data_IF_099832109209
#
_entry.id   IF_099832109209
#
_cell.length_a   1.000
_cell.length_b   1.000
_cell.length_c   1.000
_cell.angle_alpha   90.00
_cell.angle_beta   90.00
_cell.angle_gamma   90.00
#
_symmetry.space_group_name_H-M   'P 1'
#
loop_
_entity.id
_entity.type
_entity.pdbx_description
1 polymer ?
#
# COMPACT_ATOMS: atom_id res chain seq x y z
N UNK A 1 -19.23 -2.49 7.74
CA UNK A 1 -19.33 -1.13 7.07
C UNK A 1 -18.02 -0.94 6.27
N UNK A 2 -16.92 -1.21 6.89
CA UNK A 2 -15.22 -0.62 5.65
C UNK A 2 -15.14 -1.85 4.48
N UNK A 3 -15.32 -3.35 5.47
CA UNK A 3 -15.69 -4.68 4.34
C UNK A 3 -16.32 -4.45 2.75
N UNK A 4 -17.67 -3.89 3.30
CA UNK A 4 -18.78 -3.48 2.21
C UNK A 4 -18.48 -2.51 1.35
N UNK A 5 -17.49 -1.47 2.08
CA UNK A 5 -17.27 -0.28 0.76
C UNK A 5 -16.17 -0.98 -0.07
N UNK A 6 -15.49 -1.49 0.79
CA UNK A 6 -14.01 -2.09 -0.05
C UNK A 6 -14.64 -2.91 -0.90
N UNK A 7 -15.42 -4.11 -0.64
CA UNK A 7 -16.23 -4.85 -1.64
C UNK A 7 -16.89 -4.11 -2.95
N UNK A 8 -17.66 -2.77 -2.36
CA UNK A 8 -18.25 -2.44 -3.52
C UNK A 8 -17.43 -1.89 -4.63
N UNK A 9 -16.01 -1.03 -3.93
CA UNK A 9 -15.44 -0.26 -5.07
C UNK A 9 -14.27 -1.09 -5.74
N UNK A 10 -13.89 -2.63 -5.19
CA UNK A 10 -13.42 -3.56 -5.74
C UNK A 10 -14.33 -4.43 -7.36
N UNK A 11 -16.05 -4.25 -6.71
CA UNK A 11 -16.66 -4.40 -7.65
C UNK A 11 -17.03 -3.81 -9.01
N UNK A 12 -17.23 -2.19 -8.32
CA UNK A 12 -16.92 -0.97 -9.24
C UNK A 12 -15.83 -1.00 -10.52
N UNK A 13 -14.87 -1.04 -10.00
CA UNK A 13 -13.45 -0.88 -10.45
C UNK A 13 -13.50 -2.25 -11.46
N UNK A 14 -13.96 -3.54 -11.27
CA UNK A 14 -13.89 -4.33 -11.85
C UNK A 14 -14.85 -4.43 -13.02
N UNK A 15 -16.35 -3.96 -12.87
CA UNK A 15 -17.31 -3.79 -13.58
C UNK A 15 -16.60 -2.68 -14.92
N UNK A 16 -15.99 -1.73 -14.57
CA UNK A 16 -15.13 -0.75 -15.28
C UNK A 16 -14.44 -1.03 -15.73
N UNK A 17 -13.15 -2.19 -15.88
CA UNK A 17 -12.38 -2.93 -16.45
C UNK A 17 -13.36 -4.00 -17.72
N UNK A 18 -14.06 -4.65 -16.74
CA UNK A 18 -14.92 -5.23 -18.21
C UNK A 18 -15.83 -4.53 -19.03
N UNK A 19 -16.60 -3.38 -18.64
CA UNK A 19 -17.00 -2.35 -19.94
C UNK A 19 -15.87 -1.49 -20.76
N UNK A 20 -14.67 -1.89 -20.49
CA UNK A 20 -13.75 -0.88 -21.02
C UNK A 20 -13.60 0.23 -20.70
N UNK A 21 -14.29 0.87 -19.53
CA UNK A 21 -14.27 2.07 -19.62
C UNK A 21 -12.93 3.02 -18.84
N UNK A 22 -13.00 4.37 -19.35
CA UNK A 22 -11.89 5.63 -19.14
C UNK A 22 -11.00 4.85 -17.42
N UNK A 23 -9.79 4.76 -17.62
CA UNK A 23 -8.45 4.92 -16.61
C UNK A 23 -9.19 5.56 -15.33
N UNK A 24 -9.52 6.37 -15.27
CA UNK A 24 -10.14 6.98 -14.24
C UNK A 24 -10.71 6.35 -13.26
N UNK A 25 -12.20 5.68 -13.91
CA UNK A 25 -13.46 4.83 -13.44
C UNK A 25 -12.85 3.47 -12.89
N UNK A 26 -11.69 2.75 -13.29
CA UNK A 26 -10.55 1.97 -12.64
C UNK A 26 -9.90 2.37 -11.69
N UNK A 27 -9.38 3.52 -11.79
CA UNK A 27 -8.09 3.30 -10.56
C UNK A 27 -8.41 3.44 -9.66
N UNK A 28 -9.22 4.99 -9.45
CA UNK A 28 -9.72 5.80 -8.52
C UNK A 28 -10.22 5.25 -7.33
N UNK A 29 -11.44 3.72 -8.15
CA UNK A 29 -12.35 2.98 -7.48
C UNK A 29 -11.44 2.22 -6.24
N UNK A 30 -10.26 1.77 -6.95
CA UNK A 30 -9.63 0.88 -6.43
C UNK A 30 -8.63 1.83 -5.48
N UNK A 31 -7.67 2.89 -6.01
CA UNK A 31 -7.46 3.37 -4.66
C UNK A 31 -7.95 4.19 -4.23
N UNK A 32 -8.94 5.03 -4.08
CA UNK A 32 -9.28 5.61 -3.09
C UNK A 32 -10.37 5.00 -2.59
N UNK A 33 -10.99 4.14 -3.37
CA UNK A 33 -12.16 3.48 -2.56
C UNK A 33 -11.79 1.73 -1.94
N UNK A 34 -10.82 1.18 -2.21
CA UNK A 34 -10.38 0.24 -1.89
C UNK A 34 -9.49 0.66 -0.68
N UNK A 35 -8.18 0.90 -1.59
CA UNK A 35 -6.64 1.09 -0.73
C UNK A 35 -7.37 2.27 0.26
N UNK A 36 -7.85 3.47 0.38
CA UNK A 36 -7.73 4.37 1.29
C UNK A 36 -8.64 4.13 2.39
N UNK A 37 -9.72 3.47 1.74
CA UNK A 37 -10.43 2.68 3.12
C UNK A 37 -10.30 1.96 3.94
N UNK A 38 -9.29 1.07 3.25
CA UNK A 38 -8.13 -0.02 3.93
C UNK A 38 -7.28 0.76 5.05
N UNK A 39 -6.73 1.69 4.58
CA UNK A 39 -5.62 2.29 5.33
C UNK A 39 -6.31 3.40 6.07
N UNK A 40 -7.04 4.22 5.92
CA UNK A 40 -7.98 4.79 7.47
C UNK A 40 -8.46 3.78 8.28
N UNK A 41 -8.99 2.85 7.80
CA UNK A 41 -9.41 1.50 9.14
C UNK A 41 -8.04 0.68 10.28
N UNK A 42 -7.69 0.24 8.96
CA UNK A 42 -6.44 -0.79 9.21
C UNK A 42 -4.79 0.59 10.22
N UNK A 43 -4.84 1.34 9.72
CA UNK A 43 -3.53 2.42 10.43
C UNK A 43 -4.51 2.97 11.43
N UNK A 44 -5.67 2.89 11.78
CA UNK A 44 -6.13 3.33 12.90
C UNK A 44 -5.98 2.10 14.03
N UNK A 45 -6.66 0.87 13.63
CA UNK A 45 -6.25 -0.44 14.46
C UNK A 45 -4.61 -0.97 14.67
N UNK A 46 -3.79 -0.96 14.02
CA UNK A 46 -2.21 -0.41 14.41
C UNK A 46 -1.70 0.32 15.42
N UNK A 47 -2.01 1.49 14.90
CA UNK A 47 -1.80 3.18 15.67
C UNK A 47 -2.32 2.50 16.98
N UNK A 48 -3.59 2.37 17.66
CA UNK A 48 -3.99 1.80 18.58
C UNK A 48 -3.26 0.43 19.60
N UNK A 49 -2.87 -0.24 18.66
CA UNK A 49 -1.98 -1.10 19.33
C UNK A 49 -0.91 -0.73 19.59
N UNK A 50 -0.20 0.13 18.92
CA UNK A 50 1.29 0.41 19.23
C UNK A 50 1.00 1.68 20.37
N UNK A 51 0.30 2.33 20.33
CA UNK A 51 0.50 3.39 21.05
C UNK A 51 -0.50 2.95 22.60
N UNK A 52 -0.54 1.72 23.08
CA UNK A 52 -1.81 1.25 23.42
C UNK A 52 -3.31 1.73 24.29
N UNK A 53 -3.93 2.64 22.77
CA UNK A 53 -4.35 2.84 23.34
C UNK A 53 -5.62 2.99 22.40
N UNK A 54 -7.23 3.30 22.19
CA UNK A 54 -8.28 2.61 21.92
C UNK A 54 -9.20 4.10 21.09
N UNK A 55 -9.49 3.52 19.85
CA UNK A 55 -10.36 4.93 19.31
C UNK A 55 -11.79 4.28 19.34
N UNK A 56 -12.55 5.41 18.92
CA UNK A 56 -13.63 5.77 18.92
C UNK A 56 -14.41 5.34 17.80
N UNK A 57 -15.09 4.37 16.94
CA UNK A 57 -15.32 3.57 15.77
C UNK A 57 -16.26 5.57 14.98
N UNK A 58 -16.77 6.05 15.54
CA UNK A 58 -17.48 7.26 15.07
C UNK A 58 -16.68 8.09 14.12
N UNK A 59 -15.78 8.83 14.71
CA UNK A 59 -15.21 9.74 14.13
C UNK A 59 -14.05 8.92 12.39
N UNK A 60 -13.68 7.89 12.71
CA UNK A 60 -13.56 7.08 11.89
C UNK A 60 -14.33 6.80 10.25
N UNK A 61 -15.11 6.31 11.15
CA UNK A 61 -16.57 6.21 10.10
C UNK A 61 -17.04 7.81 9.13
N UNK A 62 -17.02 8.93 9.97
CA UNK A 62 -16.84 10.33 9.48
C UNK A 62 -16.29 10.13 8.06
N UNK A 63 -14.36 9.91 8.58
CA UNK A 63 -13.24 10.14 7.66
C UNK A 63 -13.87 9.48 6.68
N UNK A 64 -14.49 8.06 7.06
CA UNK A 64 -14.60 7.21 5.45
C UNK A 64 -15.45 7.40 5.01
N UNK A 65 -16.85 7.93 5.26
CA UNK A 65 -18.04 8.52 4.48
C UNK A 65 -17.29 9.71 3.86
N UNK A 66 -16.59 10.60 4.56
CA UNK A 66 -16.12 12.08 3.43
C UNK A 66 -15.23 11.38 2.45
N UNK A 67 -14.50 10.69 2.68
CA UNK A 67 -13.54 10.10 1.26
C UNK A 67 -14.39 9.41 0.16
N UNK A 68 -15.03 8.38 0.66
CA UNK A 68 -16.26 8.02 -0.23
C UNK A 68 -17.18 8.63 -0.58
N UNK A 69 -17.90 9.43 0.16
CA UNK A 69 -18.32 10.79 -0.67
C UNK A 69 -17.89 11.32 -1.72
N UNK A 70 -16.12 12.12 -1.27
CA UNK A 70 -15.37 12.82 -2.68
C UNK A 70 -15.13 12.20 -3.39
N UNK A 71 -15.17 10.80 -3.74
CA UNK A 71 -14.83 9.67 -4.27
C UNK A 71 -15.83 9.58 -5.38
N UNK A 72 -17.34 9.69 -4.99
CA UNK A 72 -18.50 9.56 -6.03
C UNK A 72 -18.48 10.99 -6.60
N UNK A 73 -18.35 12.47 -5.81
CA UNK A 73 -18.45 13.54 -6.27
C UNK A 73 -17.95 13.51 -7.36
N UNK A 74 -16.25 12.97 -7.38
CA UNK A 74 -15.05 13.34 -8.07
C UNK A 74 -15.17 12.16 -9.40
N UNK A 75 -15.91 10.91 -9.38
CA UNK A 75 -16.37 10.26 -10.34
C UNK A 75 -17.63 11.11 -11.40
N UNK A 76 -18.05 11.95 -10.87
CA UNK A 76 -19.36 12.17 -11.77
C UNK A 76 -18.85 13.95 -11.72
N UNK A 77 -17.76 14.06 -11.79
CA UNK A 77 -17.32 15.64 -11.55
C UNK A 77 -18.26 16.93 -10.95
N UNK A 78 -18.81 16.36 -9.94
CA UNK A 78 -19.57 17.51 -8.92
C UNK A 78 -18.49 18.11 -8.39
N UNK A 79 -18.41 19.14 -8.40
CA UNK A 79 -17.44 20.18 -7.22
C UNK A 79 -16.00 19.51 -7.22
N UNK A 80 -15.12 19.28 -8.30
CA UNK A 80 -14.04 18.63 -8.21
C UNK A 80 -13.27 19.01 -7.63
N UNK A 81 -12.84 20.39 -7.53
CA UNK A 81 -12.30 20.69 -6.21
C UNK A 81 -12.41 20.79 -4.62
N UNK A 82 -13.88 20.94 -4.21
CA UNK A 82 -14.09 20.82 -2.80
C UNK A 82 -14.66 18.86 -3.04
N UNK A 83 -14.82 18.17 -3.41
CA UNK A 83 -14.13 16.88 -3.31
C UNK A 83 -12.87 16.49 -3.08
N UNK A 84 -12.05 17.09 -3.67
CA UNK A 84 -10.57 16.87 -3.41
C UNK A 84 -9.90 17.49 -2.56
N UNK A 85 -10.18 18.53 -2.18
CA UNK A 85 -9.84 19.27 -0.59
C UNK A 85 -10.90 18.29 0.22
N UNK A 86 -11.86 17.87 0.18
CA UNK A 86 -12.65 17.14 1.20
C UNK A 86 -11.88 15.70 1.27
N UNK A 87 -11.02 14.67 0.93
CA UNK A 87 -10.71 13.70 0.50
C UNK A 87 -9.35 14.25 1.52
N UNK A 88 -8.40 15.58 1.12
CA UNK A 88 -7.69 15.75 1.56
C UNK A 88 -7.53 15.90 3.13
N UNK A 89 -8.47 16.88 3.00
CA UNK A 89 -9.07 16.96 4.68
C UNK A 89 -9.35 15.55 5.63
N UNK A 90 -9.78 15.34 4.93
CA UNK A 90 -10.42 14.02 6.03
C UNK A 90 -9.02 12.81 6.19
N UNK A 91 -8.26 12.67 4.73
CA UNK A 91 -6.58 12.03 5.57
C UNK A 91 -5.68 13.13 6.35
N UNK A 92 -5.78 14.44 5.86
CA UNK A 92 -5.00 14.84 7.04
C UNK A 92 -5.70 15.41 8.30
N UNK A 93 -6.98 14.98 8.64
CA UNK A 93 -7.71 14.60 9.99
C UNK A 93 -7.02 13.55 10.67
N UNK A 94 -7.21 12.24 10.03
CA UNK A 94 -6.45 11.08 9.92
C UNK A 94 -4.78 11.20 10.16
N UNK A 95 -4.22 11.67 10.00
CA UNK A 95 -2.86 11.91 10.06
C UNK A 95 -2.42 12.42 11.02
N UNK A 96 -3.24 13.19 11.81
CA UNK A 96 -3.00 13.66 12.97
C UNK A 96 -3.81 13.60 14.06
N UNK A 97 -4.84 13.07 13.16
CA UNK A 97 -5.29 11.66 14.94
C UNK A 97 -4.05 10.89 15.08
N UNK A 98 -3.29 10.29 14.50
CA UNK A 98 -2.45 9.18 15.13
C UNK A 98 -1.44 10.35 15.15
N UNK A 99 -0.81 10.81 14.57
CA UNK A 99 0.26 12.18 15.57
C UNK A 99 0.00 12.39 16.98
N UNK A 100 -1.45 12.85 16.89
CA UNK A 100 -1.55 12.87 18.95
C UNK A 100 -1.93 11.45 19.31
N UNK A 101 -2.03 10.74 18.72
CA UNK A 101 -1.78 9.36 19.97
C UNK A 101 -0.53 8.91 20.45
N UNK A 102 0.30 9.08 19.16
CA UNK A 102 1.85 8.74 19.06
C UNK A 102 2.67 9.96 19.77
N UNK A 103 2.08 11.29 20.39
CA UNK A 103 2.21 12.45 21.56
C UNK A 103 1.68 12.12 22.97
N UNK A 104 0.58 11.23 22.96
CA UNK A 104 -0.34 11.40 24.56
C UNK A 104 -0.38 9.86 24.68
N UNK A 105 -0.36 8.75 23.86
CA UNK A 105 -0.08 7.71 24.09
C UNK A 105 0.98 7.03 25.19
N UNK A 106 1.17 5.86 25.42
CA UNK A 106 2.59 4.68 26.03
C UNK A 106 2.98 4.01 24.63
N UNK A 107 3.84 5.06 23.64
CA UNK A 107 4.24 4.13 22.89
C UNK A 107 5.55 3.28 22.98
N UNK A 108 4.96 2.12 21.98
CA UNK A 108 6.07 0.85 22.32
C UNK A 108 6.92 1.36 21.34
N UNK A 109 8.66 0.52 21.55
CA UNK A 109 9.50 0.51 20.47
C UNK A 109 8.95 1.04 19.23
N UNK A 110 8.01 0.39 18.36
CA UNK A 110 7.82 0.33 17.27
C UNK A 110 6.34 1.25 17.01
N UNK A 111 6.04 2.25 18.08
CA UNK A 111 5.35 3.30 17.24
C UNK A 111 5.77 4.59 16.69
N UNK A 112 7.11 4.27 15.78
CA UNK A 112 7.71 4.98 15.09
C UNK A 112 7.39 4.61 13.99
N UNK A 113 6.99 3.35 13.68
CA UNK A 113 6.09 2.91 12.05
C UNK A 113 5.02 3.55 12.22
N UNK A 114 4.17 4.08 12.85
CA UNK A 114 3.54 4.93 13.00
C UNK A 114 3.08 6.08 12.39
N UNK A 115 4.55 7.04 12.12
CA UNK A 115 4.67 7.64 11.63
C UNK A 115 4.81 7.94 9.81
N UNK A 116 4.81 6.47 9.48
CA UNK A 116 4.39 6.37 8.13
C UNK A 116 3.21 6.53 8.09
N UNK A 117 1.95 6.61 8.25
CA UNK A 117 0.77 6.94 8.35
C UNK A 117 0.94 8.26 8.33
N UNK A 118 1.20 8.98 9.17
CA UNK A 118 1.36 10.78 9.03
C UNK A 118 2.11 11.25 8.44
N UNK A 119 2.88 10.34 7.60
CA UNK A 119 3.77 10.92 6.48
C UNK A 119 2.82 10.51 4.80
N UNK A 120 2.04 9.45 5.25
CA UNK A 120 1.26 9.10 3.87
C UNK A 120 0.01 10.08 3.78
N UNK A 121 -0.44 10.90 4.99
CA UNK A 121 -1.19 11.90 5.15
C UNK A 121 -0.94 13.16 4.54
N UNK A 122 0.56 13.69 4.35
CA UNK A 122 0.74 14.89 3.91
C UNK A 122 1.20 14.85 2.52
N UNK A 123 1.91 13.22 2.00
CA UNK A 123 1.79 12.66 0.60
C UNK A 123 0.45 12.81 -0.39
N UNK A 124 -0.73 12.56 0.36
CA UNK A 124 -1.59 11.99 0.37
C UNK A 124 -2.60 13.65 -0.37
N UNK A 125 -2.29 14.30 0.73
CA UNK A 125 -2.63 16.37 0.28
C UNK A 125 -2.13 16.42 -1.03
N UNK A 126 0.00 16.43 -0.79
CA UNK A 126 0.59 16.78 -2.21
C UNK A 126 0.19 15.92 -3.18
N UNK A 127 -0.48 15.14 -3.28
CA UNK A 127 -0.72 14.43 -4.42
C UNK A 127 -2.15 14.80 -5.12
N UNK A 128 -2.92 15.28 -4.08
CA UNK A 128 -4.04 15.99 -4.47
C UNK A 128 -3.73 17.46 -5.41
N UNK A 129 -2.77 18.27 -4.48
CA UNK A 129 -2.35 19.24 -4.74
C UNK A 129 -1.95 19.22 -6.22
N UNK A 130 -0.83 17.98 -6.67
CA UNK A 130 -0.98 17.96 -7.71
C UNK A 130 -1.77 17.84 -8.88
N UNK A 131 -2.95 16.93 -8.66
CA UNK A 131 -3.95 16.41 -9.08
C UNK A 131 -4.70 17.75 -9.78
N UNK A 132 -5.03 18.78 -8.79
CA UNK A 132 -5.56 19.71 -9.50
C UNK A 132 -4.68 20.99 -10.03
N UNK A 133 -3.34 21.13 -9.58
CA UNK A 133 -2.52 21.40 -11.10
C UNK A 133 -2.40 20.81 -12.27
N UNK A 134 -3.31 20.33 -12.47
CA UNK A 134 -3.18 18.63 -13.65
C UNK A 134 -1.71 17.95 -13.58
N UNK A 135 -1.01 18.25 -12.85
CA UNK A 135 0.37 17.69 -12.85
C UNK A 135 0.33 16.06 -12.42
N UNK A 136 -0.53 14.70 -13.55
CA UNK A 136 -0.60 13.85 -13.22
C UNK A 136 0.78 12.46 -12.76
N UNK A 137 1.83 13.31 -13.99
CA UNK A 137 3.12 12.79 -13.38
C UNK A 137 3.79 12.68 -12.23
N UNK A 138 3.58 13.61 -11.19
CA UNK A 138 3.76 14.13 -9.85
C UNK A 138 2.44 13.62 -8.83
N UNK A 139 1.61 13.52 -9.56
CA UNK A 139 0.13 13.22 -8.96
C UNK A 139 0.61 11.64 -8.30
N UNK A 140 0.48 10.87 -9.39
CA UNK A 140 0.84 9.12 -9.60
C UNK A 140 1.49 8.74 -8.42
N UNK A 141 2.93 9.49 -8.53
CA UNK A 141 4.20 8.85 -8.23
C UNK A 141 3.93 9.39 -6.31
N UNK A 142 3.20 10.72 -6.32
CA UNK A 142 2.82 11.38 -4.72
C UNK A 142 1.60 9.93 -3.91
N UNK A 143 1.03 9.60 -5.03
CA UNK A 143 -0.26 8.74 -4.30
C UNK A 143 0.10 7.18 -4.46
N UNK A 144 1.45 7.01 -5.24
CA UNK A 144 1.81 5.36 -4.86
C UNK A 144 2.90 5.33 -4.14
N UNK A 145 4.10 6.06 -4.32
CA UNK A 145 4.69 5.95 -3.51
C UNK A 145 5.09 6.50 -2.25
N UNK A 146 4.26 7.83 -1.94
CA UNK A 146 4.07 8.61 -1.01
C UNK A 146 2.97 8.29 0.03
N UNK A 147 1.48 8.09 -0.56
CA UNK A 147 0.51 7.69 0.28
C UNK A 147 0.91 6.41 0.60
N UNK A 148 0.82 5.55 -0.78
CA UNK A 148 0.28 4.13 0.00
C UNK A 148 1.67 2.96 0.28
N UNK A 149 2.60 3.21 -0.62
CA UNK A 149 3.36 2.98 -0.46
C UNK A 149 4.22 2.34 1.35
N UNK A 150 3.61 4.12 1.99
CA UNK A 150 4.39 4.64 3.18
C UNK A 150 3.88 3.65 4.13
N UNK A 151 2.46 3.45 3.59
CA UNK A 151 1.64 2.82 4.70
C UNK A 151 1.98 1.50 4.88
N UNK A 152 1.97 1.20 3.56
CA UNK A 152 2.08 -0.87 3.06
C UNK A 152 3.79 -0.79 3.95
N UNK A 153 4.88 -0.49 4.20
CA UNK A 153 6.58 -0.49 4.36
C UNK A 153 6.40 -0.06 6.19
N UNK A 154 5.45 0.66 6.47
CA UNK A 154 5.69 1.13 7.78
C UNK A 154 4.82 -0.10 8.44
N UNK A 155 3.91 -0.51 7.88
CA UNK A 155 2.67 -1.91 8.51
C UNK A 155 4.00 -2.68 8.63
N UNK A 156 4.44 -3.68 7.43
CA UNK A 156 5.38 -4.88 7.13
C UNK A 156 6.59 -4.91 8.23
N UNK A 157 6.83 -3.22 8.80
CA UNK A 157 8.21 -3.62 9.87
C UNK A 157 7.78 -4.00 10.57
N UNK A 158 6.50 -4.28 10.93
CA UNK A 158 5.85 -4.79 12.64
C UNK A 158 5.02 -6.41 12.31
N UNK A 159 4.62 -6.45 10.98
CA UNK A 159 3.26 -7.52 10.80
C UNK A 159 4.18 -8.57 10.66
N UNK A 160 4.99 -8.57 9.64
CA UNK A 160 6.03 -9.57 9.32
C UNK A 160 6.88 -10.58 10.14
N UNK A 161 7.22 -9.65 11.41
CA UNK A 161 7.93 -10.23 12.55
C UNK A 161 6.66 -10.92 13.29
N UNK A 162 5.46 -10.37 13.24
CA UNK A 162 4.39 -10.99 14.08
C UNK A 162 3.57 -12.12 13.20
N UNK A 163 3.88 -12.44 11.57
CA UNK A 163 3.44 -13.44 11.04
C UNK A 163 4.59 -14.60 11.38
N UNK A 164 6.00 -14.61 11.81
CA UNK A 164 7.12 -15.39 11.33
C UNK A 164 7.11 -15.69 13.24
N UNK A 165 6.08 -15.35 14.01
CA UNK A 165 6.48 -15.05 15.51
C UNK A 165 7.85 -15.12 16.07
N UNK A 166 8.71 -13.89 15.55
CA UNK A 166 9.73 -13.52 15.69
C UNK A 166 9.28 -11.96 16.47
N UNK A 167 10.94 -11.64 16.99
CA UNK A 167 11.05 -10.17 17.79
C UNK A 167 11.55 -9.60 16.68
N UNK A 168 10.84 -8.32 16.47
CA UNK A 168 10.61 -7.09 15.78
C UNK A 168 11.88 -6.71 15.80
N UNK A 169 12.77 -6.37 14.62
CA UNK A 169 14.34 -5.75 14.57
C UNK A 169 14.61 -4.52 15.11
N UNK A 170 15.53 -4.79 16.02
CA UNK A 170 15.40 -3.28 16.83
C UNK A 170 16.86 -2.35 15.41
N UNK A 171 17.16 -3.14 14.92
CA UNK A 171 17.87 -2.63 13.57
C UNK A 171 16.84 -1.93 12.43
N UNK A 172 15.81 -2.62 12.00
CA UNK A 172 15.01 -2.43 11.12
C UNK A 172 14.31 -1.17 11.93
N UNK A 173 14.25 -0.88 13.47
CA UNK A 173 13.01 0.44 13.73
C UNK A 173 14.41 1.33 14.11
N UNK A 174 15.61 1.54 14.00
CA UNK A 174 16.74 2.54 13.84
C UNK A 174 16.82 2.77 12.80
N UNK A 175 16.87 1.90 11.58
CA UNK A 175 17.22 2.44 9.81
C UNK A 175 15.75 3.18 9.58
N UNK A 176 14.29 2.94 10.11
CA UNK A 176 12.79 3.39 9.78
C UNK A 176 13.22 4.78 9.94
N UNK A 177 13.69 5.45 10.94
CA UNK A 177 13.42 6.94 10.67
C UNK A 177 14.40 7.57 10.11
N UNK A 178 15.57 6.79 10.03
CA UNK A 178 16.40 7.77 8.71
C UNK A 178 15.89 7.36 7.14
N UNK A 179 15.21 6.33 6.71
CA UNK A 179 14.72 6.16 5.04
C UNK A 179 13.49 6.86 5.10
N UNK A 180 13.03 7.33 6.30
CA UNK A 180 11.04 8.10 6.17
C UNK A 180 11.45 9.50 6.00
N UNK A 181 12.75 9.55 7.08
CA UNK A 181 12.65 11.20 6.80
C UNK A 181 14.09 11.74 5.40
N UNK A 182 14.62 10.37 5.15
CA UNK A 182 15.16 10.70 2.89
C UNK A 182 14.24 10.70 2.09
N UNK A 183 12.93 9.63 2.70
CA UNK A 183 11.83 9.68 1.48
C UNK A 183 10.73 10.61 1.61
N UNK A 184 10.35 11.37 3.18
CA UNK A 184 10.04 12.58 3.20
C UNK A 184 10.71 13.62 2.05
N UNK A 185 11.84 13.55 1.73
CA UNK A 185 12.48 14.90 1.32
C UNK A 185 12.57 14.58 -0.26
N UNK A 186 13.13 13.40 -0.52
CA UNK A 186 13.16 12.57 -1.69
C UNK A 186 12.06 12.65 -2.82
N UNK A 187 11.22 12.53 -1.76
CA UNK A 187 9.74 12.24 -3.00
C UNK A 187 9.25 13.33 -3.35
N UNK A 188 8.95 14.47 -3.06
CA UNK A 188 8.60 15.86 -3.28
C UNK A 188 9.57 16.10 -4.20
N UNK A 189 11.04 15.67 -4.01
CA UNK A 189 11.97 16.90 -5.21
C UNK A 189 11.72 15.79 -6.28
N UNK A 190 11.35 14.51 -6.20
CA UNK A 190 11.57 13.24 -7.19
C UNK A 190 10.17 14.10 -8.17
N UNK A 191 9.40 14.63 -7.57
CA UNK A 191 7.86 15.07 -8.63
C UNK A 191 8.13 16.39 -8.42
N UNK A 192 8.85 17.36 -8.05
CA UNK A 192 9.25 18.56 -8.61
C UNK A 192 10.24 19.24 -9.50
N UNK A 193 10.82 17.69 -9.87
CA UNK A 193 12.16 17.72 -10.54
C UNK A 193 11.65 17.22 -12.01
N UNK A 194 10.83 16.35 -12.33
CA UNK A 194 10.31 15.72 -13.23
C UNK A 194 10.92 15.65 -14.63
N UNK A 195 11.27 15.39 -15.40
CA UNK A 195 11.80 15.51 -16.62
C UNK A 195 13.84 15.76 -16.59
N UNK A 196 14.43 16.18 -15.57
CA UNK A 196 15.25 16.30 -15.08
C UNK A 196 16.13 14.35 -14.59
N UNK A 197 17.34 14.58 -14.93
CA UNK A 197 18.05 13.75 -13.97
C UNK A 197 18.11 13.93 -12.37
N UNK A 198 17.64 14.54 -11.71
CA UNK A 198 17.33 14.85 -9.88
C UNK A 198 16.44 13.91 -9.83
N UNK A 199 15.61 14.19 -10.59
CA UNK A 199 13.82 12.94 -10.33
C UNK A 199 14.48 11.49 -10.18
N UNK A 200 15.24 11.47 -11.07
CA UNK A 200 15.75 10.00 -10.92
C UNK A 200 16.33 9.66 -9.64
N UNK A 201 17.37 10.50 -9.28
CA UNK A 201 18.35 10.53 -8.48
C UNK A 201 17.24 10.54 -7.07
N UNK A 202 16.61 11.15 -6.84
CA UNK A 202 15.59 11.60 -5.90
C UNK A 202 15.05 10.52 -5.67
N UNK A 203 14.40 9.74 -6.60
CA UNK A 203 13.47 8.52 -6.67
C UNK A 203 14.15 7.39 -6.33
N UNK A 204 15.59 7.45 -6.18
CA UNK A 204 16.20 5.74 -6.33
C UNK A 204 16.61 6.16 -4.89
N UNK A 205 17.24 7.10 -4.29
CA UNK A 205 17.16 7.37 -2.99
C UNK A 205 15.90 6.55 -2.03
N UNK A 206 14.69 7.13 -2.75
CA UNK A 206 13.60 6.81 -1.69
C UNK A 206 13.43 4.91 -2.10
N UNK A 207 13.91 4.40 -3.05
CA UNK A 207 13.95 2.91 -3.37
C UNK A 207 14.82 2.51 -2.35
N UNK A 208 16.53 2.71 -2.09
CA UNK A 208 17.57 2.39 -1.72
C UNK A 208 17.15 2.83 0.00
N UNK A 209 16.47 3.73 0.24
CA UNK A 209 15.97 4.30 1.57
C UNK A 209 15.28 2.89 1.84
N UNK A 210 14.23 2.41 1.35
CA UNK A 210 13.16 1.70 2.15
C UNK A 210 14.10 0.25 1.70
N UNK A 211 14.85 -0.12 0.51
CA UNK A 211 15.91 -1.12 1.03
C UNK A 211 16.34 -1.32 1.89
N UNK A 212 17.27 0.01 2.86
CA UNK A 212 18.11 -0.42 4.17
C UNK A 212 17.40 -0.36 5.36
N UNK A 213 16.28 0.35 5.23
CA UNK A 213 14.76 -0.10 6.32
C UNK A 213 14.29 -1.39 6.58
N UNK A 214 13.95 -1.99 5.27
CA UNK A 214 13.24 -3.43 5.08
C UNK A 214 14.34 -4.46 5.37
N UNK A 215 15.80 -4.33 4.67
CA UNK A 215 16.77 -5.51 4.52
C UNK A 215 16.52 -6.00 5.99
N UNK A 216 16.38 -5.95 7.17
CA UNK A 216 16.59 -6.79 8.63
C UNK A 216 15.50 -7.87 8.44
N UNK A 217 14.14 -7.03 8.21
CA UNK A 217 12.85 -7.68 8.43
C UNK A 217 12.44 -8.73 6.85
N UNK A 218 13.18 -7.94 5.87
CA UNK A 218 13.20 -9.03 4.60
C UNK A 218 14.04 -10.58 4.91
N UNK A 219 15.27 -10.15 5.46
CA UNK A 219 16.05 -11.46 5.80
C UNK A 219 15.77 -12.31 6.81
N UNK A 220 15.03 -12.01 7.97
CA UNK A 220 14.61 -12.19 8.90
C UNK A 220 13.26 -13.10 8.65
N UNK A 221 12.78 -13.04 7.87
CA UNK A 221 11.46 -13.58 7.29
C UNK A 221 11.75 -14.68 6.16
N UNK A 222 12.63 -14.46 4.68
CA UNK A 222 12.99 -14.96 4.44
C UNK A 222 13.94 -16.34 4.02
N UNK A 223 14.61 -16.32 5.32
CA UNK A 223 15.86 -17.11 5.39
C UNK A 223 15.43 -17.71 6.94
N UNK A 224 14.40 -17.73 7.15
CA UNK A 224 13.25 -18.45 8.56
C UNK A 224 13.03 -19.98 8.03
N UNK A 225 13.97 -20.60 9.02
CA UNK A 225 13.34 -21.98 9.25
C UNK A 225 12.12 -22.60 8.74
N UNK A 226 10.95 -21.69 9.39
CA UNK A 226 9.46 -21.68 9.90
C UNK A 226 9.07 -20.96 8.94
N UNK A 227 9.19 -20.16 7.87
CA UNK A 227 8.76 -19.47 6.62
C UNK A 227 6.73 -20.46 6.50
N UNK A 228 6.17 -19.48 6.54
CA UNK A 228 4.91 -19.56 6.43
C UNK A 228 4.51 -19.27 4.88
N UNK A 229 3.30 -19.83 4.19
CA UNK A 229 3.64 -18.98 3.00
C UNK A 229 2.24 -18.03 3.01
N UNK A 230 1.93 -17.39 4.39
CA UNK A 230 1.11 -15.87 4.35
C UNK A 230 2.78 -14.92 4.62
N UNK A 231 3.63 -15.20 5.48
CA UNK A 231 4.29 -14.66 5.47
C UNK A 231 5.41 -14.55 4.03
N UNK A 232 5.45 -15.83 3.94
CA UNK A 232 6.59 -15.82 2.18
C UNK A 232 5.19 -14.49 1.01
N UNK A 233 4.06 -14.73 1.11
CA UNK A 233 3.45 -13.51 0.12
C UNK A 233 3.30 -12.48 0.56
N UNK A 234 3.46 -11.76 2.05
CA UNK A 234 3.71 -10.64 2.33
C UNK A 234 5.34 -10.18 1.87
N UNK A 235 5.99 -10.47 2.15
CA UNK A 235 7.32 -10.70 1.49
C UNK A 235 7.68 -10.80 0.12
N UNK A 236 7.12 -11.20 -0.36
CA UNK A 236 7.25 -11.41 -1.75
C UNK A 236 6.33 -10.44 -2.96
N UNK A 237 5.49 -9.83 -1.59
CA UNK A 237 4.71 -8.44 -2.70
C UNK A 237 5.55 -6.84 -1.86
N UNK A 238 5.81 -7.30 -1.28
CA UNK A 238 6.64 -6.02 -0.64
C UNK A 238 8.30 -5.72 -1.75
N UNK A 239 8.87 -7.00 -2.19
CA UNK A 239 10.15 -7.35 -3.09
C UNK A 239 9.10 -6.71 -4.19
N UNK A 240 8.40 -7.04 -4.86
CA UNK A 240 7.72 -6.39 -6.13
C UNK A 240 7.34 -5.25 -6.23
N UNK A 241 6.99 -4.59 -4.80
CA UNK A 241 6.97 -3.15 -4.48
C UNK A 241 7.61 -2.16 -4.74
N UNK A 242 9.32 -3.07 -4.15
CA UNK A 242 10.20 -1.99 -4.27
C UNK A 242 10.99 -2.32 -6.12
N UNK A 243 10.89 -3.54 -6.34
CA UNK A 243 11.46 -3.71 -7.79
C UNK A 243 10.69 -2.67 -8.73
N UNK A 244 9.42 -2.69 -8.52
CA UNK A 244 8.37 -1.62 -8.78
C UNK A 244 9.00 0.20 -8.79
N UNK A 245 9.35 0.30 -7.84
CA UNK A 245 9.68 1.75 -7.35
C UNK A 245 11.50 1.99 -8.39
N UNK A 246 12.11 0.73 -8.19
CA UNK A 246 13.41 0.84 -9.30
C UNK A 246 13.10 1.12 -10.67
N UNK A 247 12.16 0.18 -10.89
CA UNK A 247 11.88 0.17 -12.53
C UNK A 247 10.87 1.52 -12.94
N UNK A 248 10.44 2.02 -11.88
CA UNK A 248 9.72 3.82 -11.84
C UNK A 248 10.93 4.50 -11.69
N UNK A 249 12.12 4.39 -11.20
CA UNK A 249 13.12 5.11 -11.56
C UNK A 249 13.82 5.06 -12.31
N UNK A 250 14.26 4.09 -12.70
CA UNK A 250 15.18 3.74 -14.30
C UNK A 250 13.96 4.19 -15.74
N UNK A 251 12.69 4.31 -15.60
CA UNK A 251 11.83 5.25 -16.82
C UNK A 251 12.22 6.47 -16.47
N UNK A 252 11.70 6.72 -15.65
CA UNK A 252 12.59 7.91 -15.71
C UNK A 252 13.48 8.66 -15.88
N UNK A 253 14.46 7.72 -15.74
CA UNK A 253 15.96 7.65 -16.44
C UNK A 253 16.20 7.21 -17.90
N UNK A 254 15.29 7.32 -18.26
CA UNK A 254 15.26 6.71 -19.61
C UNK A 254 14.13 7.33 -20.61
N UNK A 255 13.69 8.68 -19.60
CA UNK A 255 13.36 9.91 -21.02
C UNK A 255 11.40 9.92 -20.18
N UNK A 256 11.00 8.75 -19.42
CA UNK A 256 9.71 8.09 -19.22
C UNK A 256 9.33 9.67 -18.40
N UNK A 257 8.15 10.68 -18.96
CA UNK A 257 8.10 11.42 -17.82
C UNK A 257 6.40 10.79 -17.26
N UNK A 258 5.59 10.38 -17.85
CA UNK A 258 4.31 9.70 -17.50
C UNK A 258 4.66 8.19 -16.57
N UNK A 259 4.04 7.91 -15.51
CA UNK A 259 4.14 6.76 -14.36
C UNK A 259 3.62 5.55 -15.86
N UNK A 260 4.28 4.57 -15.70
CA UNK A 260 4.40 3.14 -16.78
C UNK A 260 2.84 2.93 -16.29
N UNK A 261 2.38 2.11 -17.66
CA UNK A 261 0.98 1.39 -17.05
C UNK A 261 1.25 0.37 -16.78
N UNK A 262 1.98 -0.14 -17.47
CA UNK A 262 2.18 -1.62 -17.10
C UNK A 262 2.88 -1.68 -15.69
N UNK A 263 3.51 -0.65 -14.89
CA UNK A 263 4.04 -0.75 -13.52
C UNK A 263 3.12 -0.80 -12.88
N UNK A 264 2.10 0.05 -12.72
CA UNK A 264 0.60 0.07 -12.70
C UNK A 264 0.18 -1.43 -12.22
N UNK A 265 -0.27 -1.97 -12.94
CA UNK A 265 -0.72 -3.26 -13.19
C UNK A 265 0.17 -3.95 -12.75
N UNK A 266 1.61 -4.31 -12.57
CA UNK A 266 1.90 -5.33 -12.09
C UNK A 266 2.09 -4.81 -10.09
N UNK A 267 2.12 -3.49 -9.70
CA UNK A 267 1.81 -3.26 -8.15
C UNK A 267 0.67 -3.63 -8.04
N UNK A 268 -0.07 -3.77 -8.48
CA UNK A 268 -1.56 -4.10 -7.92
C UNK A 268 -1.96 -5.74 -7.87
N UNK A 269 -1.36 -5.89 -9.22
CA UNK A 269 -1.37 -7.58 -9.27
C UNK A 269 -0.08 -8.83 -8.71
N UNK A 270 0.51 -7.92 -8.57
CA UNK A 270 1.69 -8.80 -7.79
C UNK A 270 2.25 -8.47 -6.21
N UNK A 271 2.03 -7.33 -6.62
CA UNK A 271 3.05 -6.36 -5.16
C UNK A 271 1.48 -6.48 -4.09
N UNK A 272 0.46 -5.58 -4.30
CA UNK A 272 -1.01 -5.14 -3.46
C UNK A 272 -1.18 -7.21 -3.60
N UNK A 273 -1.83 -7.39 -4.48
CA UNK A 273 -2.76 -9.05 -4.50
C UNK A 273 -1.90 -9.81 -3.51
N UNK A 274 -0.25 -10.11 -3.20
CA UNK A 274 0.18 -10.60 -2.78
C UNK A 274 0.29 -10.26 -1.36
N UNK A 275 0.27 -9.10 -1.07
CA UNK A 275 0.34 -8.26 0.10
C UNK A 275 -1.13 -8.66 0.81
N UNK A 276 -2.26 -8.36 0.23
CA UNK A 276 -3.62 -8.64 1.11
C UNK A 276 -4.09 -9.92 1.12
N UNK A 277 -3.66 -11.00 0.10
CA UNK A 277 -3.90 -12.36 0.44
C UNK A 277 -2.92 -13.06 1.73
N UNK A 278 -1.59 -12.57 1.77
CA UNK A 278 -0.74 -12.73 2.71
C UNK A 278 -1.61 -12.91 4.02
N UNK A 279 -1.80 -10.92 3.98
CA UNK A 279 -2.46 -11.01 5.76
C UNK A 279 -3.34 -11.53 5.79
N UNK A 280 -4.25 -11.27 4.57
CA UNK A 280 -5.56 -12.30 4.93
C UNK A 280 -5.53 -13.85 5.58
N UNK A 281 -4.33 -14.52 4.60
CA UNK A 281 -4.27 -15.83 5.28
C UNK A 281 -3.72 -16.18 6.56
N UNK A 282 -3.18 -15.00 6.90
CA UNK A 282 -2.61 -14.94 8.46
C UNK A 282 -4.13 -14.76 9.71
N UNK A 283 -4.66 -13.12 8.95
CA UNK A 283 -5.80 -12.98 9.85
C UNK A 283 -6.90 -13.68 10.23
N UNK A 284 -6.72 -14.39 9.23
CA UNK A 284 -8.30 -15.45 9.00
C UNK A 284 -8.40 -16.32 10.00
N UNK A 285 -7.11 -17.04 10.32
CA UNK A 285 -7.19 -18.48 11.13
C UNK A 285 -7.48 -17.60 12.57
N UNK A 286 -6.73 -16.71 12.65
CA UNK A 286 -6.98 -16.09 14.10
C UNK A 286 -7.84 -15.66 14.55
N UNK A 287 -9.00 -14.80 13.63
CA UNK A 287 -9.95 -14.11 14.14
C UNK A 287 -11.24 -15.14 14.06
N UNK A 288 -11.14 -16.14 13.35
CA UNK A 288 -12.03 -17.39 13.27
C UNK A 288 -11.84 -18.54 14.47
N UNK A 289 -10.51 -18.05 15.17
CA UNK A 289 -10.28 -19.30 16.36
C UNK A 289 -9.98 -20.54 15.86
N UNK A 290 -9.95 -20.51 14.47
CA UNK A 290 -9.74 -22.35 13.83
C UNK A 290 -8.55 -22.73 14.48
N UNK A 291 -8.14 -23.81 14.67
CA UNK A 291 -6.79 -24.52 14.55
C UNK A 291 -6.84 -24.70 13.18
N UNK A 292 -5.71 -23.69 12.66
CA UNK A 292 -5.29 -24.49 11.08
C UNK A 292 -4.01 -24.71 11.40
N UNK A 293 -3.09 -26.11 10.69
CA UNK A 293 -2.08 -26.12 10.80
C UNK A 293 -1.24 -25.27 10.16
N UNK A 294 0.19 -25.09 9.87
CA UNK A 294 0.70 -23.46 9.13
C UNK A 294 0.37 -23.92 7.45
N UNK A 295 0.01 -23.08 7.01
CA UNK A 295 -0.66 -23.18 5.46
C UNK A 295 0.95 -23.24 4.98
N UNK A 296 1.36 -24.43 4.29
CA UNK A 296 2.36 -24.26 3.48
C UNK A 296 2.23 -24.40 2.10
N UNK A 297 0.86 -23.90 1.56
CA UNK A 297 0.26 -23.10 0.55
C UNK A 297 1.66 -22.63 -0.52
N UNK A 298 2.89 -22.41 -0.65
CA UNK A 298 3.82 -21.92 -1.35
C UNK A 298 3.37 -21.75 -2.53
N UNK A 299 2.57 -22.87 -3.55
CA UNK A 299 2.53 -22.97 -4.91
C UNK A 299 2.04 -21.76 -5.13
N UNK A 300 0.75 -21.17 -4.25
CA UNK A 300 -0.19 -20.27 -4.71
C UNK A 300 0.47 -18.94 -4.43
N UNK A 301 1.82 -18.57 -3.84
CA UNK A 301 2.52 -17.48 -3.82
C UNK A 301 3.68 -17.96 -4.78
N UNK A 302 4.01 -18.83 -5.30
CA UNK A 302 4.84 -18.94 -6.48
C UNK A 302 3.97 -18.97 -7.94
N UNK A 303 3.02 -19.36 -8.30
CA UNK A 303 2.23 -19.10 -9.27
C UNK A 303 1.69 -17.19 -9.35
N UNK A 304 1.57 -16.70 -8.27
CA UNK A 304 1.79 -15.56 -8.41
C UNK A 304 2.74 -14.73 -8.76
N UNK A 305 3.93 -14.80 -8.10
CA UNK A 305 5.65 -14.08 -8.65
C UNK A 305 5.78 -15.00 -9.68
N UNK A 306 5.58 -16.20 -10.20
CA UNK A 306 5.74 -16.53 -11.53
C UNK A 306 4.85 -15.97 -12.51
N UNK A 307 3.77 -15.37 -12.17
CA UNK A 307 2.46 -14.82 -13.54
C UNK A 307 3.13 -13.73 -13.50
N UNK A 308 3.96 -12.93 -12.48
CA UNK A 308 3.79 -11.52 -12.56
C UNK A 308 5.24 -10.97 -13.11
N UNK A 309 6.41 -12.29 -13.44
CA UNK A 309 7.55 -12.90 -13.77
C UNK A 309 6.97 -13.02 -15.42
N UNK A 310 6.60 -13.75 -15.81
CA UNK A 310 5.89 -13.94 -17.29
C UNK A 310 4.92 -12.69 -17.46
N UNK A 311 4.21 -11.97 -16.72
CA UNK A 311 3.54 -10.75 -17.43
C UNK A 311 4.81 -9.89 -17.83
N UNK A 312 5.97 -9.61 -17.65
CA UNK A 312 6.99 -8.93 -17.56
C UNK A 312 7.13 -8.85 -19.00
N UNK A 313 7.67 -10.36 -19.58
CA UNK A 313 7.84 -10.86 -21.06
C UNK A 313 6.88 -10.80 -22.21
N UNK A 314 5.22 -11.29 -21.63
CA UNK A 314 4.33 -11.12 -22.45
C UNK A 314 2.73 -11.01 -21.25
N UNK A 315 2.33 -9.76 -21.53
CA UNK A 315 1.61 -9.32 -20.31
C UNK A 315 -0.19 -9.76 -20.30
N UNK A 316 -0.20 -10.63 -21.27
CA UNK A 316 -1.21 -11.66 -21.56
C UNK A 316 -1.56 -12.63 -20.69
N UNK A 317 -0.34 -13.27 -21.16
CA UNK A 317 -0.31 -14.78 -20.68
C UNK A 317 0.23 -14.76 -18.79
N UNK A 318 0.71 -13.67 -18.46
CA UNK A 318 1.03 -13.38 -17.11
C UNK A 318 0.06 -13.25 -16.47
N UNK A 319 -0.92 -12.22 -17.04
CA UNK A 319 -2.09 -11.53 -16.18
C UNK A 319 -2.92 -12.61 -15.88
N UNK A 320 -2.90 -13.13 -17.15
CA UNK A 320 -4.30 -14.95 -17.24
C UNK A 320 -3.57 -15.27 -15.65
N UNK A 321 -2.04 -15.84 -15.55
CA UNK A 321 -1.68 -16.67 -14.46
C UNK A 321 -1.64 -16.06 -13.44
N UNK A 322 -1.45 -14.57 -12.92
CA UNK A 322 -2.03 -13.61 -11.75
C UNK A 322 -3.49 -13.85 -11.27
N UNK A 323 -4.15 -13.58 -12.56
CA UNK A 323 -5.82 -14.32 -12.15
C UNK A 323 -5.94 -15.73 -11.40
N UNK A 324 -5.23 -16.52 -11.87
CA UNK A 324 -5.26 -17.89 -11.07
C UNK A 324 -4.82 -17.57 -10.18
N UNK A 325 -3.84 -17.47 -9.96
CA UNK A 325 -3.29 -17.59 -8.53
C UNK A 325 -3.73 -16.50 -7.50
N UNK A 326 -4.65 -15.48 -7.80
CA UNK A 326 -5.46 -14.64 -7.07
C UNK A 326 -6.70 -15.09 -7.02
N UNK A 327 -7.41 -16.67 -7.81
CA UNK A 327 -8.52 -17.21 -7.19
C UNK A 327 -7.98 -18.07 -6.84
N UNK A 328 -7.19 -19.04 -6.64
CA UNK A 328 -6.22 -19.75 -5.81
C UNK A 328 -6.63 -19.29 -3.99
N UNK A 329 -6.00 -18.18 -3.97
CA UNK A 329 -6.07 -17.39 -2.55
C UNK A 329 -7.72 -17.03 -2.06
N UNK A 330 -8.25 -16.85 -2.76
CA UNK A 330 -10.29 -16.19 -2.39
C UNK A 330 -10.04 -17.64 -2.46
N UNK A 331 -10.29 -18.93 -3.26
CA UNK A 331 -11.16 -19.83 -2.38
C UNK A 331 -10.75 -20.41 -1.12
N UNK A 332 -9.51 -20.23 -0.60
CA UNK A 332 -9.79 -20.47 0.61
C UNK A 332 -10.21 -19.56 1.54
N UNK A 333 -10.02 -18.37 1.34
CA UNK A 333 -10.90 -17.37 2.49
C UNK A 333 -12.51 -17.75 2.47
N UNK A 334 -13.26 -18.15 0.92
CA UNK A 334 -14.11 -18.02 0.50
C UNK A 334 -14.92 -19.30 1.11
N UNK A 335 -14.47 -20.55 1.18
CA UNK A 335 -14.25 -21.89 1.30
C UNK A 335 -13.19 -22.68 2.35
N UNK A 336 -13.14 -22.26 3.99
CA UNK A 336 -12.38 -22.90 4.76
C UNK A 336 -12.45 -24.22 5.11
#
# INVERSE_FOLDING_TARGET
MTGGCIAFWASTALINVLADAPRWNIIHPLTLGVVTNAILTYSTHFADALTRTASRPLPVYVRLAAVNLALVALLFDALPNLAAATAASALLWHGASIARKLRRGLPGPFATTAYCYVAAAAFFALAVAAAVQRDIAAHSRLAVWGFAWTTIAGTVITLLPTMTRRRASPTARKRLSYALAAHCIALPAAAALLGTPLATAALLVCALAWSYALQPVLASTLFDTDLSAPALSVAAGVLWLLGAMYADAATLALGAERFPTNLLVFILAAGLAQIVAGALGHLLPVLTRRATEPDQGFFKAGVLSGGAIVALINPPIGLAILAIGLVLHARKVAFP
#
